data_IF_562808521889
#
_entry.id   IF_562808521889
#
_cell.length_a   1.000
_cell.length_b   1.000
_cell.length_c   1.000
_cell.angle_alpha   90.00
_cell.angle_beta   90.00
_cell.angle_gamma   90.00
#
_symmetry.space_group_name_H-M   'P 1'
#
loop_
_entity.id
_entity.type
_entity.pdbx_description
1 polymer ?
#
# COMPACT_ATOMS: atom_id res chain seq x y z
N UNK A 1 61.00 0.62 30.40
CA UNK A 1 59.96 -0.14 30.98
C UNK A 1 58.59 0.54 30.65
N UNK A 2 57.63 -0.83 30.64
CA UNK A 2 56.21 0.61 29.95
C UNK A 2 55.53 1.12 31.04
N UNK A 3 55.29 2.21 31.26
CA UNK A 3 54.28 2.79 32.55
C UNK A 3 52.95 1.92 32.43
N UNK A 4 53.00 1.31 33.82
CA UNK A 4 51.42 1.08 33.93
C UNK A 4 50.60 1.20 33.40
N UNK A 5 50.29 3.17 33.67
CA UNK A 5 48.87 4.04 32.80
C UNK A 5 49.02 3.22 31.45
N UNK A 6 50.10 2.81 30.68
CA UNK A 6 50.07 2.88 29.19
C UNK A 6 49.02 1.23 29.04
N UNK A 7 49.64 0.56 29.73
CA UNK A 7 49.27 -1.06 29.80
C UNK A 7 47.84 -0.80 29.73
N UNK A 8 47.33 0.11 30.97
CA UNK A 8 45.72 -0.03 31.51
C UNK A 8 44.82 0.65 30.33
N UNK A 9 45.61 1.61 29.78
CA UNK A 9 44.55 2.14 28.94
C UNK A 9 44.57 1.45 27.34
N UNK A 10 46.02 0.62 27.15
CA UNK A 10 45.84 -0.37 26.07
C UNK A 10 44.66 -2.04 26.08
N UNK A 11 44.58 -1.99 27.29
CA UNK A 11 43.30 -3.18 28.20
C UNK A 11 41.78 -2.61 27.28
N UNK A 12 42.14 -1.10 28.55
CA UNK A 12 40.47 -0.57 28.24
C UNK A 12 40.26 -0.44 26.37
N UNK A 13 40.92 -0.07 25.89
CA UNK A 13 40.71 0.54 24.50
C UNK A 13 40.61 -0.85 23.87
N UNK A 14 41.62 -2.05 24.07
CA UNK A 14 40.90 -3.56 23.52
C UNK A 14 39.24 -3.92 23.80
N UNK A 15 39.25 -3.89 25.28
CA UNK A 15 37.91 -3.89 25.83
C UNK A 15 36.73 -3.16 25.17
N UNK A 16 37.02 -1.74 24.85
CA UNK A 16 35.45 -1.26 24.23
C UNK A 16 35.55 -1.39 22.85
N UNK A 17 36.77 -1.83 22.36
CA UNK A 17 36.67 -2.39 21.04
C UNK A 17 35.63 -3.47 20.72
N UNK A 18 35.82 -4.64 21.83
CA UNK A 18 34.92 -6.01 21.71
C UNK A 18 33.49 -5.48 22.29
N UNK A 19 33.29 -4.88 22.71
CA UNK A 19 31.71 -4.16 23.44
C UNK A 19 31.01 -3.65 22.24
N UNK A 20 31.92 -2.30 21.49
CA UNK A 20 31.53 -1.66 20.23
C UNK A 20 30.95 -2.61 19.00
N UNK A 21 31.81 -4.11 19.51
CA UNK A 21 31.48 -4.93 17.59
C UNK A 21 29.83 -5.60 18.26
N UNK A 22 30.81 -5.81 19.39
CA UNK A 22 28.95 -6.46 19.98
C UNK A 22 27.90 -6.08 19.70
N UNK A 23 28.36 -4.91 20.25
CA UNK A 23 26.92 -3.98 20.20
C UNK A 23 26.61 -3.51 18.97
N UNK A 24 27.63 -3.44 18.07
CA UNK A 24 26.72 -3.07 16.44
C UNK A 24 26.20 -4.31 15.69
N UNK A 25 26.37 -5.65 16.43
CA UNK A 25 25.98 -6.68 15.81
C UNK A 25 24.55 -6.95 16.19
N UNK A 26 24.57 -6.77 17.53
CA UNK A 26 23.13 -6.92 18.24
C UNK A 26 22.05 -5.64 17.54
N UNK A 27 22.55 -4.56 17.64
CA UNK A 27 21.93 -3.65 16.64
C UNK A 27 21.72 -3.57 15.48
N UNK A 28 22.04 -4.38 14.85
CA UNK A 28 21.92 -5.40 13.36
C UNK A 28 20.87 -6.06 13.46
N UNK A 29 20.93 -7.04 14.01
CA UNK A 29 19.68 -8.19 14.53
C UNK A 29 18.68 -7.46 14.93
N UNK A 30 18.36 -6.42 15.76
CA UNK A 30 16.98 -5.52 16.37
C UNK A 30 16.44 -4.94 15.15
N UNK A 31 17.56 -4.15 14.44
CA UNK A 31 17.16 -3.21 13.07
C UNK A 31 16.55 -4.07 11.90
N UNK A 32 16.98 -5.16 11.90
CA UNK A 32 16.42 -6.26 10.57
C UNK A 32 15.09 -6.95 11.35
N UNK A 33 15.09 -7.09 12.42
CA UNK A 33 13.75 -6.83 13.23
C UNK A 33 12.86 -5.92 12.95
N UNK A 34 12.81 -4.77 13.17
CA UNK A 34 12.51 -3.92 13.07
C UNK A 34 11.71 -4.17 11.68
N UNK A 35 12.55 -3.63 10.98
CA UNK A 35 12.69 -3.96 9.23
C UNK A 35 11.04 -4.87 8.93
N UNK A 36 11.62 -6.21 9.19
CA UNK A 36 10.68 -6.88 9.08
C UNK A 36 8.83 -6.96 9.30
N UNK A 37 8.87 -6.14 10.84
CA UNK A 37 7.85 -6.02 11.27
C UNK A 37 7.35 -4.51 10.72
N UNK A 38 7.87 -4.09 10.08
CA UNK A 38 7.73 -2.50 9.58
C UNK A 38 6.78 -3.19 8.32
N UNK A 39 7.37 -3.65 7.27
CA UNK A 39 7.03 -4.47 5.70
C UNK A 39 6.12 -5.02 6.23
N UNK A 40 5.86 -5.64 7.45
CA UNK A 40 4.32 -6.93 7.66
C UNK A 40 3.04 -5.49 7.56
N UNK A 41 3.40 -4.35 8.49
CA UNK A 41 2.39 -3.51 8.75
C UNK A 41 1.86 -2.75 7.29
N UNK A 42 3.21 -2.09 6.54
CA UNK A 42 2.98 -1.82 5.38
C UNK A 42 2.31 -1.96 4.15
N UNK A 43 2.28 -3.70 4.32
CA UNK A 43 2.04 -4.61 3.14
C UNK A 43 0.17 -4.39 3.70
N UNK A 44 0.23 -4.67 4.90
CA UNK A 44 -1.48 -4.68 5.67
C UNK A 44 -2.16 -3.44 5.18
N UNK A 45 -1.20 -1.84 5.51
CA UNK A 45 -2.04 -0.72 4.78
C UNK A 45 -2.26 -0.71 3.53
N UNK A 46 -1.29 -1.49 2.77
CA UNK A 46 -1.98 -1.50 1.10
C UNK A 46 -2.88 -2.29 0.75
N UNK A 47 -3.13 -3.42 1.63
CA UNK A 47 -4.31 -4.35 1.65
C UNK A 47 -5.57 -3.64 1.69
N UNK A 48 -5.49 -2.75 3.06
CA UNK A 48 -6.03 -2.10 3.48
C UNK A 48 -7.18 -0.94 2.78
N UNK A 49 -5.68 -0.66 1.84
CA UNK A 49 -6.13 0.54 1.22
C UNK A 49 -6.96 0.67 0.05
N UNK A 50 -6.80 -1.17 -0.28
CA UNK A 50 -7.52 -1.59 -1.52
C UNK A 50 -8.82 -1.93 -1.33
N UNK A 51 -9.16 -2.32 -0.09
CA UNK A 51 -10.30 -3.15 0.54
C UNK A 51 -11.32 -1.08 0.60
N UNK A 52 -10.75 -0.30 1.02
CA UNK A 52 -11.67 0.61 1.55
C UNK A 52 -11.74 1.76 0.16
N UNK A 53 -10.76 1.41 -1.43
CA UNK A 53 -11.33 1.68 -2.73
C UNK A 53 -12.48 1.04 -2.87
N UNK A 54 -12.32 -0.43 -2.89
CA UNK A 54 -13.30 -1.68 -3.40
C UNK A 54 -15.13 -0.91 -2.55
N UNK A 55 -15.05 -1.12 -0.96
CA UNK A 55 -15.51 -0.67 -0.70
C UNK A 55 -16.61 0.64 -1.01
N UNK A 56 -15.73 1.93 -0.97
CA UNK A 56 -15.55 2.78 -1.45
C UNK A 56 -16.58 2.95 -3.24
N UNK A 57 -16.10 2.14 -3.50
CA UNK A 57 -17.04 2.18 -5.31
C UNK A 57 -18.12 1.77 -5.10
N UNK A 58 -18.40 0.56 -4.19
CA UNK A 58 -19.61 -0.02 -3.97
C UNK A 58 -20.65 0.50 -3.27
N UNK A 59 -20.25 1.81 -2.60
CA UNK A 59 -20.87 2.27 -2.07
C UNK A 59 -21.81 4.20 -2.88
N UNK A 60 -20.29 4.25 -4.09
CA UNK A 60 -21.13 5.17 -5.14
C UNK A 60 -21.77 4.72 -5.75
N UNK A 61 -21.59 3.35 -6.71
CA UNK A 61 -22.20 2.51 -6.81
C UNK A 61 -23.76 2.34 -6.62
N UNK A 62 -23.84 1.98 -5.37
CA UNK A 62 -25.11 1.54 -4.83
C UNK A 62 -26.27 2.99 -4.62
N UNK A 63 -25.37 4.30 -4.40
CA UNK A 63 -26.30 5.47 -4.26
C UNK A 63 -26.36 6.39 -6.13
N UNK A 64 -25.21 6.00 -6.72
CA UNK A 64 -25.86 6.40 -7.97
C UNK A 64 -27.12 5.46 -8.32
N UNK A 65 -26.95 4.14 -8.11
CA UNK A 65 -27.74 3.03 -8.47
C UNK A 65 -29.73 3.20 -7.84
N UNK A 66 -29.43 3.62 -6.85
CA UNK A 66 -30.72 4.26 -5.83
C UNK A 66 -31.16 5.52 -6.46
N UNK A 67 -30.22 6.67 -6.71
CA UNK A 67 -30.35 7.52 -7.08
C UNK A 67 -30.95 7.73 -8.91
N UNK A 68 -30.84 7.06 -9.52
CA UNK A 68 -31.53 6.86 -10.76
C UNK A 68 -32.63 5.97 -10.87
N UNK A 69 -32.94 5.11 -9.61
CA UNK A 69 -34.23 4.56 -9.31
C UNK A 69 -35.11 5.43 -8.96
N UNK A 70 -34.70 6.26 -8.06
CA UNK A 70 -35.95 7.08 -7.44
C UNK A 70 -35.89 8.24 -8.28
N UNK A 71 -34.93 8.74 -8.52
CA UNK A 71 -35.37 10.40 -9.78
C UNK A 71 -35.25 10.11 -10.58
N UNK A 72 -35.34 9.08 -11.52
CA UNK A 72 -35.41 9.39 -13.19
C UNK A 72 -36.46 7.73 -13.50
N UNK A 73 -37.30 7.36 -12.51
CA UNK A 73 -38.17 6.07 -12.72
C UNK A 73 -37.17 4.93 -13.31
N UNK A 74 -35.75 4.84 -13.43
CA UNK A 74 -35.17 3.83 -14.17
C UNK A 74 -35.66 2.36 -13.87
N UNK A 75 -36.59 1.82 -14.22
CA UNK A 75 -36.82 0.33 -14.01
C UNK A 75 -36.08 -0.43 -15.35
N UNK A 76 -35.06 -1.34 -14.71
CA UNK A 76 -34.69 -2.55 -15.66
C UNK A 76 -35.63 -2.71 -16.65
N UNK A 77 -35.20 -2.70 -17.99
CA UNK A 77 -36.00 -2.82 -18.59
C UNK A 77 -35.95 -4.06 -19.28
N UNK A 78 -37.11 -4.68 -19.59
CA UNK A 78 -37.44 -6.39 -20.01
C UNK A 78 -37.42 -6.70 -21.37
N UNK A 79 -36.92 -7.41 -21.63
CA UNK A 79 -36.11 -7.99 -22.91
C UNK A 79 -37.31 -7.26 -24.04
N UNK A 80 -38.34 -7.36 -23.88
CA UNK A 80 -39.00 -6.71 -24.89
C UNK A 80 -38.50 -5.18 -25.54
N UNK A 81 -38.26 -4.57 -24.27
CA UNK A 81 -37.98 -2.89 -24.61
C UNK A 81 -36.45 -2.74 -24.98
N UNK A 82 -35.80 -3.83 -25.73
CA UNK A 82 -34.59 -3.60 -26.26
C UNK A 82 -34.90 -3.45 -27.28
N UNK A 83 -34.63 -2.23 -28.07
CA UNK A 83 -34.27 -1.92 -29.48
C UNK A 83 -32.86 -1.67 -30.07
N UNK A 84 -32.32 -2.81 -30.96
CA UNK A 84 -31.30 -2.30 -31.31
C UNK A 84 -31.33 -1.80 -32.21
N UNK A 85 -30.51 -0.28 -32.32
CA UNK A 85 -30.96 0.52 -34.00
C UNK A 85 -29.69 0.12 -34.11
N UNK A 86 -29.45 -0.08 -35.36
CA UNK A 86 -28.02 0.08 -36.42
C UNK A 86 -28.15 1.32 -36.72
N UNK A 87 -26.67 1.88 -36.67
CA UNK A 87 -26.43 3.45 -37.05
C UNK A 87 -26.11 3.29 -38.53
N UNK A 88 -26.81 3.64 -39.09
CA UNK A 88 -26.92 3.27 -40.79
C UNK A 88 -26.05 4.67 -40.80
N UNK A 89 -24.95 5.01 -40.80
CA UNK A 89 -23.76 6.10 -41.07
C UNK A 89 -24.36 6.91 -42.44
N UNK A 90 -25.17 7.86 -42.41
CA UNK A 90 -25.48 9.07 -43.52
C UNK A 90 -24.38 9.71 -44.06
N UNK A 91 -23.77 9.06 -44.76
CA UNK A 91 -23.09 10.17 -45.58
C UNK A 91 -22.19 11.29 -45.44
N UNK A 92 -20.94 10.93 -45.79
CA UNK A 92 -20.04 12.54 -46.18
C UNK A 92 -19.97 11.99 -47.82
N UNK A 93 -21.21 12.69 -48.49
CA UNK A 93 -20.79 13.23 -49.90
C UNK A 93 -20.73 14.24 -50.31
N UNK A 94 -20.00 15.10 -50.41
CA UNK A 94 -20.07 16.93 -51.01
C UNK A 94 -18.55 17.21 -51.11
N UNK A 95 -18.61 17.51 -52.19
CA UNK A 95 -17.46 17.62 -53.25
C UNK A 95 -15.87 18.45 -52.42
#
# INVERSE_FOLDING_TARGET
MMDKGKMMLMVAVLGVSLLVVGLRHQNRMMFVELQSLQKTRDNLNIEWGKLLLEEGAWSQQRRVESTARTRMSMNLPTAEQIKVVELKVKGRHGP
#
